data_IF_002693000183
#
_entry.id   IF_002693000183
#
_cell.length_a   1.000
_cell.length_b   1.000
_cell.length_c   1.000
_cell.angle_alpha   90.00
_cell.angle_beta   90.00
_cell.angle_gamma   90.00
#
_symmetry.space_group_name_H-M   'P 1'
#
loop_
_entity.id
_entity.type
_entity.pdbx_description
1 polymer ?
#
# COMPACT_ATOMS: atom_id res chain seq x y z
N UNK A 1 21.98 -15.92 -33.11
CA UNK A 1 22.10 -15.72 -31.28
C UNK A 1 21.83 -14.14 -31.32
N UNK A 2 20.38 -13.69 -31.72
CA UNK A 2 20.03 -12.11 -31.84
C UNK A 2 19.63 -11.44 -30.44
N UNK A 3 20.59 -10.44 -29.77
CA UNK A 3 20.45 -9.56 -29.00
C UNK A 3 19.99 -8.74 -29.46
N UNK A 4 18.66 -8.28 -28.76
CA UNK A 4 18.07 -7.27 -29.46
C UNK A 4 18.16 -6.10 -28.11
N UNK A 5 18.61 -5.25 -28.62
CA UNK A 5 18.66 -4.15 -27.39
C UNK A 5 17.54 -3.43 -27.84
N UNK A 6 17.00 -3.19 -26.71
CA UNK A 6 15.34 -2.25 -26.77
C UNK A 6 15.85 -1.20 -26.49
N UNK A 7 15.10 -0.15 -26.92
CA UNK A 7 15.30 1.52 -26.75
C UNK A 7 15.27 2.18 -25.31
N UNK A 8 16.25 2.92 -25.85
CA UNK A 8 16.42 3.71 -24.75
C UNK A 8 14.92 4.20 -23.83
N UNK A 9 14.69 4.19 -22.55
CA UNK A 9 13.45 4.58 -21.77
C UNK A 9 13.08 6.01 -22.32
N UNK A 10 12.41 6.61 -22.45
CA UNK A 10 11.81 7.50 -22.25
C UNK A 10 11.97 8.71 -21.11
N UNK A 11 12.42 9.91 -21.19
CA UNK A 11 12.28 10.63 -20.24
C UNK A 11 11.14 11.35 -19.45
N UNK A 12 11.21 10.00 -18.55
CA UNK A 12 9.62 10.05 -17.26
C UNK A 12 9.22 9.53 -17.68
N UNK A 13 8.95 8.12 -17.66
CA UNK A 13 8.11 7.29 -17.53
C UNK A 13 8.72 6.29 -16.70
N UNK A 14 8.49 5.88 -15.58
CA UNK A 14 9.13 5.31 -14.22
C UNK A 14 9.13 4.18 -14.30
N UNK A 15 10.07 3.03 -14.52
CA UNK A 15 9.70 1.56 -14.85
C UNK A 15 8.85 1.23 -14.39
N UNK A 16 7.51 0.57 -14.64
CA UNK A 16 6.70 -0.59 -13.53
C UNK A 16 7.07 -1.74 -13.24
N UNK A 17 7.57 -1.22 -12.13
CA UNK A 17 8.53 -2.30 -11.16
C UNK A 17 7.18 -2.70 -10.70
N UNK A 18 7.45 -4.28 -10.81
CA UNK A 18 6.26 -5.22 -9.81
C UNK A 18 6.68 -4.55 -8.61
N UNK A 19 5.24 -4.51 -7.79
CA UNK A 19 5.01 -4.07 -6.21
C UNK A 19 6.25 -5.05 -5.49
N UNK A 20 5.84 -5.91 -5.77
CA UNK A 20 6.53 -7.07 -5.12
C UNK A 20 7.89 -7.29 -4.85
N UNK A 21 8.33 -6.92 -6.14
CA UNK A 21 9.66 -6.95 -5.80
C UNK A 21 10.49 -5.28 -5.30
N UNK A 22 9.40 -4.04 -4.87
CA UNK A 22 9.77 -3.13 -3.94
C UNK A 22 9.43 -3.20 -2.57
N UNK A 23 8.18 -4.03 -2.39
CA UNK A 23 8.59 -4.51 -0.91
C UNK A 23 9.20 -5.37 -0.66
N UNK A 24 9.35 -6.48 -1.09
CA UNK A 24 10.77 -7.58 -0.54
C UNK A 24 11.91 -7.00 -0.68
N UNK A 25 12.52 -6.10 -1.64
CA UNK A 25 13.77 -5.28 -1.33
C UNK A 25 13.48 -4.26 0.34
N UNK A 26 12.92 -3.90 0.79
CA UNK A 26 12.47 -2.45 1.42
C UNK A 26 12.37 -2.93 3.13
N UNK A 27 11.47 -4.63 2.67
CA UNK A 27 11.70 -5.73 4.11
C UNK A 27 12.68 -6.18 4.33
N UNK A 28 13.38 -6.81 3.24
CA UNK A 28 14.97 -7.12 3.57
C UNK A 28 16.06 -6.52 4.16
N UNK A 29 15.81 -4.75 3.27
CA UNK A 29 16.71 -3.64 4.15
C UNK A 29 16.10 -3.27 5.42
N UNK A 30 15.16 -3.19 5.81
CA UNK A 30 14.77 -2.68 6.64
C UNK A 30 14.18 -3.83 7.84
N UNK A 31 14.39 -4.74 7.76
CA UNK A 31 13.82 -6.06 8.38
C UNK A 31 12.68 -6.15 8.93
N UNK A 32 11.53 -5.37 8.24
CA UNK A 32 10.65 -5.29 8.03
C UNK A 32 9.52 -6.72 7.70
N UNK A 33 8.74 -7.10 7.61
CA UNK A 33 8.02 -8.67 6.70
C UNK A 33 7.51 -7.60 5.66
N UNK A 34 7.83 -8.47 4.62
CA UNK A 34 7.24 -8.06 3.48
C UNK A 34 5.67 -8.15 3.38
N UNK A 35 4.92 -9.22 4.14
CA UNK A 35 3.65 -9.17 3.69
C UNK A 35 3.07 -8.61 4.72
N UNK A 36 3.50 -7.66 6.03
CA UNK A 36 2.88 -6.65 6.50
C UNK A 36 3.32 -5.22 5.77
N UNK A 37 4.36 -4.66 5.01
CA UNK A 37 4.65 -3.81 4.31
C UNK A 37 3.25 -3.74 3.05
N UNK A 38 3.21 -5.10 2.54
CA UNK A 38 1.93 -5.10 1.79
C UNK A 38 0.74 -4.78 2.32
N UNK A 39 0.31 -5.38 3.02
CA UNK A 39 -1.10 -5.22 3.93
C UNK A 39 -0.95 -3.98 4.45
N UNK A 40 0.08 -2.95 4.41
CA UNK A 40 -0.07 -1.64 4.71
C UNK A 40 -0.53 -0.78 3.31
N UNK A 41 0.04 -1.35 2.48
CA UNK A 41 0.30 -0.02 0.84
C UNK A 41 -1.40 -0.74 0.90
N UNK A 42 -1.82 -2.16 0.95
CA UNK A 42 -3.37 -2.36 0.35
C UNK A 42 -4.08 -1.47 1.06
N UNK A 43 -3.85 -1.03 2.33
CA UNK A 43 -5.11 -0.28 3.54
C UNK A 43 -4.62 1.19 3.06
N UNK A 44 -3.42 1.64 2.66
CA UNK A 44 -3.60 2.73 2.43
C UNK A 44 -3.55 3.72 0.95
N UNK A 45 -3.28 3.20 0.02
CA UNK A 45 -3.44 3.50 -1.38
C UNK A 45 -4.13 2.13 -2.14
N UNK A 46 -3.95 0.93 -1.70
CA UNK A 46 -4.24 -0.19 -2.81
C UNK A 46 -3.62 -0.42 -3.69
N UNK A 47 -2.10 -0.16 -3.32
CA UNK A 47 -1.20 -0.28 -4.26
C UNK A 47 -1.17 0.80 -5.65
N UNK A 48 -1.88 2.04 -5.33
CA UNK A 48 -1.99 3.38 -6.39
C UNK A 48 -0.32 4.09 -6.04
N UNK A 49 0.48 4.46 -6.33
CA UNK A 49 1.78 5.16 -6.55
C UNK A 49 1.32 6.80 -6.46
N UNK A 50 0.39 7.31 -7.25
CA UNK A 50 -0.25 8.47 -7.27
C UNK A 50 -1.08 8.82 -6.46
N UNK A 51 -1.34 7.90 -5.67
CA UNK A 51 -2.84 8.09 -4.21
C UNK A 51 -2.47 9.57 -3.60
N UNK A 52 -3.33 10.26 -3.36
CA UNK A 52 -3.57 11.57 -2.66
C UNK A 52 -4.56 11.38 -1.64
N UNK A 53 -4.32 11.47 -0.38
CA UNK A 53 -5.47 11.60 0.85
C UNK A 53 -6.18 13.45 0.60
N UNK A 54 -7.42 13.30 1.05
CA UNK A 54 -7.64 14.50 1.77
C UNK A 54 -6.84 15.38 2.82
N UNK A 55 -6.13 14.64 3.71
CA UNK A 55 -5.31 15.32 4.46
C UNK A 55 -4.03 15.07 4.23
N UNK A 56 -3.61 15.06 2.49
CA UNK A 56 -2.57 15.43 1.69
C UNK A 56 -1.72 14.32 2.27
N UNK A 57 -2.01 13.02 2.40
CA UNK A 57 -0.90 11.58 2.93
C UNK A 57 -0.46 11.57 0.86
N UNK A 58 0.62 10.72 0.84
CA UNK A 58 1.25 10.48 -1.00
C UNK A 58 1.69 9.58 -1.23
N UNK A 59 1.03 9.00 -1.78
CA UNK A 59 1.93 7.35 -2.57
C UNK A 59 1.43 5.68 -1.73
N UNK A 60 2.35 5.44 -2.05
CA UNK A 60 1.97 3.81 -1.55
C UNK A 60 2.01 2.93 -0.36
N UNK A 61 2.16 4.20 0.60
CA UNK A 61 2.45 4.06 2.11
C UNK A 61 1.76 5.22 2.35
N UNK A 62 0.95 6.03 2.24
CA UNK A 62 0.66 7.40 2.14
C UNK A 62 1.46 8.03 3.10
N UNK A 63 2.82 8.54 3.33
CA UNK A 63 3.20 9.53 3.05
C UNK A 63 2.34 11.08 3.94
N UNK A 64 2.64 11.38 5.05
CA UNK A 64 2.14 12.42 5.18
C UNK A 64 3.28 13.37 4.65
N UNK A 65 3.56 15.19 4.36
CA UNK A 65 4.79 15.72 3.73
C UNK A 65 5.67 15.72 4.47
N UNK A 66 5.10 16.62 5.59
CA UNK A 66 6.39 16.52 6.83
C UNK A 66 7.12 14.94 7.40
N UNK A 67 6.60 13.87 7.30
CA UNK A 67 7.07 12.66 7.48
C UNK A 67 7.59 12.25 6.26
N UNK A 68 7.29 12.43 4.71
CA UNK A 68 8.22 11.72 3.62
C UNK A 68 9.29 12.77 4.03
N UNK A 69 9.26 14.35 4.64
CA UNK A 69 10.60 14.83 4.74
C UNK A 69 11.70 14.10 5.51
N UNK A 70 11.23 13.93 7.01
CA UNK A 70 11.94 13.47 7.88
C UNK A 70 12.47 12.10 7.46
N UNK A 71 11.85 11.39 6.64
CA UNK A 71 12.73 10.33 5.80
C UNK A 71 13.43 10.66 4.83
N UNK A 72 13.19 11.68 3.95
CA UNK A 72 14.16 12.23 3.57
C UNK A 72 13.85 11.44 1.84
N UNK A 73 12.45 11.35 1.69
CA UNK A 73 11.71 11.07 0.88
C UNK A 73 11.61 12.47 0.04
N UNK A 74 12.06 12.18 -1.32
CA UNK A 74 12.45 13.98 -2.08
C UNK A 74 11.08 13.69 -2.80
N UNK A 75 10.88 12.24 -3.80
CA UNK A 75 9.36 12.37 -4.41
C UNK A 75 8.50 11.31 -4.14
N UNK A 76 7.35 11.42 -2.90
CA UNK A 76 6.31 10.42 -2.31
C UNK A 76 5.87 9.76 -3.42
N UNK A 77 5.70 10.06 -5.15
CA UNK A 77 5.42 9.15 -5.92
C UNK A 77 6.26 8.74 -6.76
N UNK A 78 7.40 8.54 -6.32
CA UNK A 78 8.40 7.93 -6.58
C UNK A 78 8.15 6.34 -5.78
N UNK A 79 7.77 5.30 -6.48
CA UNK A 79 7.96 3.89 -5.91
C UNK A 79 8.34 3.38 -4.87
N UNK A 80 9.79 3.29 -5.20
CA UNK A 80 10.96 2.75 -4.72
C UNK A 80 10.89 3.95 -3.47
N UNK A 81 11.08 5.20 -3.67
CA UNK A 81 11.37 5.94 -2.21
C UNK A 81 10.23 6.21 -1.43
N UNK A 82 9.04 6.08 -1.73
CA UNK A 82 7.73 5.81 -0.81
C UNK A 82 7.75 5.00 -0.26
N UNK A 83 7.83 3.47 -0.68
CA UNK A 83 8.13 2.04 0.01
C UNK A 83 8.89 1.76 0.86
N UNK A 84 10.51 2.86 0.56
CA UNK A 84 11.45 2.47 1.27
C UNK A 84 11.23 3.19 2.75
N UNK A 85 11.14 4.77 2.45
CA UNK A 85 10.42 5.23 3.43
C UNK A 85 9.58 4.88 4.61
N UNK A 86 8.80 4.58 3.81
CA UNK A 86 7.70 3.92 4.72
C UNK A 86 7.63 2.59 5.58
N UNK A 87 8.79 1.58 4.93
CA UNK A 87 9.45 0.95 5.39
C UNK A 87 9.95 1.37 6.81
N UNK A 88 11.00 2.06 6.53
CA UNK A 88 11.87 2.66 7.76
C UNK A 88 11.02 3.45 8.49
N UNK A 89 9.85 4.03 8.27
CA UNK A 89 9.18 4.32 9.39
C UNK A 89 8.27 3.48 10.02
N UNK A 90 7.70 2.66 9.72
CA UNK A 90 7.22 1.26 9.92
C UNK A 90 8.49 0.21 11.04
N UNK A 91 9.35 0.54 10.27
CA UNK A 91 10.97 0.12 11.46
C UNK A 91 10.52 0.31 12.51
N UNK A 92 11.21 1.98 12.42
CA UNK A 92 11.33 2.64 14.02
C UNK A 92 10.01 2.81 14.82
N UNK A 93 8.90 2.48 14.54
CA UNK A 93 7.57 1.98 15.04
C UNK A 93 8.02 0.74 15.75
N UNK A 94 8.22 -0.37 15.13
CA UNK A 94 8.32 -1.61 15.48
C UNK A 94 9.78 -1.57 16.76
N UNK A 95 10.48 -0.71 16.51
CA UNK A 95 11.52 -0.81 17.70
C UNK A 95 11.15 0.27 18.77
N UNK A 96 10.44 0.84 18.90
CA UNK A 96 9.81 2.00 19.81
C UNK A 96 8.75 0.92 20.68
N UNK A 97 7.56 0.20 20.27
CA UNK A 97 6.70 -0.51 20.43
C UNK A 97 7.60 -2.16 20.88
N UNK A 98 8.59 -2.34 21.45
CA UNK A 98 9.43 -3.63 21.11
C UNK A 98 8.52 -5.06 20.82
N UNK A 99 8.54 -4.50 18.96
CA UNK A 99 8.40 -5.57 18.57
C UNK A 99 6.41 -5.71 18.28
N UNK A 100 5.56 -5.03 18.84
CA UNK A 100 4.50 -5.28 19.16
C UNK A 100 3.64 -4.52 17.46
N UNK A 101 3.51 -5.18 17.03
CA UNK A 101 3.12 -4.88 15.27
C UNK A 101 1.50 -4.24 15.91
N UNK A 102 0.83 -4.39 16.30
CA UNK A 102 -0.58 -3.93 16.28
C UNK A 102 -0.30 -2.61 17.08
N UNK A 103 0.49 -2.52 18.23
CA UNK A 103 0.87 -1.14 18.53
C UNK A 103 1.76 0.20 17.70
N UNK A 104 2.59 -0.30 17.01
CA UNK A 104 3.48 -0.49 15.73
C UNK A 104 2.08 0.22 14.54
N UNK A 105 1.38 -0.28 14.03
CA UNK A 105 0.24 -0.12 13.65
C UNK A 105 -0.85 1.16 13.72
N UNK A 106 -1.01 1.44 14.93
CA UNK A 106 -1.67 2.01 15.71
C UNK A 106 -0.84 3.63 15.75
N UNK A 107 0.59 3.14 16.12
CA UNK A 107 1.05 4.46 15.83
C UNK A 107 1.43 5.13 14.52
N UNK A 108 1.40 4.11 13.73
CA UNK A 108 1.43 4.63 12.08
C UNK A 108 0.45 5.35 11.45
N UNK A 109 -0.64 5.10 11.87
CA UNK A 109 -1.83 5.60 11.65
C UNK A 109 -2.26 6.63 12.30
N UNK A 110 -2.25 7.22 13.40
CA UNK A 110 -2.66 8.30 14.57
C UNK A 110 -1.53 8.53 15.56
N UNK A 111 -0.28 8.37 14.86
CA UNK A 111 0.90 9.05 15.69
C UNK A 111 1.14 8.28 16.99
N UNK A 112 2.69 7.90 17.32
CA UNK A 112 3.26 7.33 18.11
C UNK A 112 3.17 7.99 19.71
N UNK A 113 2.63 9.26 19.75
CA UNK A 113 2.34 10.14 20.59
C UNK A 113 0.68 9.82 21.13
N UNK A 114 0.24 9.55 20.09
CA UNK A 114 -1.21 9.05 20.83
C UNK A 114 -1.13 7.79 21.26
N UNK A 115 -0.31 6.73 20.85
CA UNK A 115 -0.13 5.06 21.56
C UNK A 115 0.49 5.48 23.05
N UNK A 116 1.53 6.43 22.95
CA UNK A 116 2.26 6.47 24.41
C UNK A 116 1.09 7.26 24.77
N UNK A 117 0.19 8.11 24.80
CA UNK A 117 -0.74 9.11 25.77
C UNK A 117 -1.97 7.51 26.09
N UNK A 118 -2.10 7.52 25.49
CA UNK A 118 -3.18 5.73 26.05
C UNK A 118 -2.35 4.94 26.35
N UNK A 119 -0.99 4.68 26.69
CA UNK A 119 -0.90 3.32 26.93
C UNK A 119 -1.02 1.92 26.61
N UNK A 120 -1.58 2.18 24.88
CA UNK A 120 -2.03 1.31 24.09
C UNK A 120 -2.74 1.75 22.41
N UNK A 121 -3.31 0.92 21.88
CA UNK A 121 -4.60 1.04 20.58
C UNK A 121 -4.77 2.93 21.18
N UNK A 122 -4.98 3.87 20.78
CA UNK A 122 -5.76 4.89 20.90
C UNK A 122 -7.75 4.58 20.87
N UNK A 123 -8.17 5.31 21.62
CA UNK A 123 -9.71 4.75 21.53
C UNK A 123 -10.44 5.44 20.07
N UNK A 124 -9.46 5.71 19.24
CA UNK A 124 -10.30 6.44 18.00
C UNK A 124 -10.80 4.91 17.21
N UNK A 125 -12.13 5.41 16.62
CA UNK A 125 -12.88 3.92 15.86
C UNK A 125 -11.87 3.48 14.46
N UNK A 126 -11.52 5.07 13.98
CA UNK A 126 -10.28 4.99 12.42
C UNK A 126 -9.20 3.82 12.81
N UNK A 127 -8.44 4.32 13.82
CA UNK A 127 -7.34 3.68 14.11
C UNK A 127 -7.71 2.38 15.12
N UNK A 128 -8.47 1.59 15.61
CA UNK A 128 -9.04 0.49 16.11
C UNK A 128 -9.00 -0.43 14.34
N UNK A 129 -10.07 0.07 13.69
CA UNK A 129 -10.17 -0.41 12.26
C UNK A 129 -9.29 -0.84 11.31
N UNK A 130 -8.28 0.59 11.34
CA UNK A 130 -6.94 0.33 10.40
C UNK A 130 -6.04 -0.76 11.07
N UNK A 131 -6.28 -1.24 12.51
CA UNK A 131 -5.05 -2.05 12.94
C UNK A 131 -5.68 -3.49 12.57
N UNK A 132 -7.12 -3.71 12.69
CA UNK A 132 -7.91 -4.49 12.78
C UNK A 132 -7.68 -5.39 11.41
N UNK A 133 -8.00 -4.12 10.47
CA UNK A 133 -8.12 -4.85 8.48
C UNK A 133 -6.53 -4.91 8.27
N UNK A 134 -5.34 -4.32 8.78
CA UNK A 134 -4.15 -4.53 8.22
C UNK A 134 -3.67 -5.73 9.06
N UNK A 135 -4.14 -6.29 10.33
CA UNK A 135 -3.34 -7.34 10.69
C UNK A 135 -4.09 -8.62 10.53
N UNK A 136 -5.45 -8.46 9.96
CA UNK A 136 -6.09 -9.37 9.12
C UNK A 136 -5.58 -9.99 7.81
N UNK A 137 -5.27 -8.53 6.73
CA UNK A 137 -4.59 -8.72 5.97
C UNK A 137 -3.45 -9.45 5.98
N UNK A 138 -2.15 -9.17 7.10
CA UNK A 138 -1.01 -9.29 6.82
C UNK A 138 -1.24 -11.34 7.49
N UNK A 139 -1.79 -11.91 8.62
CA UNK A 139 -2.33 -13.23 8.79
C UNK A 139 -2.68 -13.96 7.41
N UNK A 140 -3.30 -13.04 6.40
CA UNK A 140 -3.97 -14.14 5.44
C UNK A 140 -5.68 -14.67 5.99
N UNK A 141 -6.05 -14.40 6.94
CA UNK A 141 -7.25 -14.52 7.27
C UNK A 141 -7.99 -13.74 6.72
N UNK A 142 -8.36 -12.52 5.84
CA UNK A 142 -8.96 -11.86 4.72
C UNK A 142 -8.12 -12.20 3.52
N UNK A 143 -8.51 -13.29 2.72
CA UNK A 143 -8.06 -12.94 1.14
C UNK A 143 -8.46 -11.13 0.69
N UNK A 144 -7.39 -10.66 0.21
CA UNK A 144 -7.74 -9.63 -0.67
C UNK A 144 -9.20 -9.77 -1.44
N UNK A 145 -10.43 -8.58 -1.22
CA UNK A 145 -11.67 -8.92 -1.68
C UNK A 145 -11.56 -8.50 -3.05
N UNK A 146 -12.09 -9.54 -4.04
CA UNK A 146 -11.96 -10.01 -5.49
C UNK A 146 -13.53 -10.05 -5.31
N UNK A 147 -14.23 -8.58 -6.23
CA UNK A 147 -15.64 -8.54 -6.52
C UNK A 147 -15.75 -8.87 -7.84
N UNK A 148 -15.99 -10.11 -8.44
CA UNK A 148 -16.39 -10.15 -9.74
C UNK A 148 -17.93 -9.66 -9.45
N UNK A 149 -18.25 -8.86 -10.75
CA UNK A 149 -19.57 -8.23 -10.81
C UNK A 149 -19.83 -8.54 -12.36
N UNK A 150 -20.74 -9.38 -12.87
CA UNK A 150 -21.64 -9.73 -13.68
C UNK A 150 -22.72 -8.18 -14.48
N UNK A 151 -22.67 -7.66 -15.05
CA UNK A 151 -23.62 -6.44 -15.35
C UNK A 151 -23.81 -5.51 -13.90
N UNK A 152 -22.91 -4.18 -14.25
CA UNK A 152 -22.95 -3.33 -12.79
C UNK A 152 -24.32 -2.49 -13.06
N UNK A 153 -24.93 -2.48 -12.10
CA UNK A 153 -26.29 -1.60 -12.33
C UNK A 153 -25.56 -0.21 -12.70
N UNK A 154 -26.59 0.43 -13.66
CA UNK A 154 -26.13 1.99 -13.83
C UNK A 154 -26.07 3.15 -13.02
N UNK A 155 -26.57 2.94 -11.58
CA UNK A 155 -26.91 4.00 -10.62
C UNK A 155 -25.93 3.91 -9.45
N UNK A 156 -25.44 5.16 -9.20
CA UNK A 156 -24.61 5.88 -8.29
C UNK A 156 -23.98 4.84 -6.74
N UNK A 157 -23.86 3.10 -6.75
CA UNK A 157 -23.45 2.54 -5.64
C UNK A 157 -22.24 2.54 -6.03
N UNK A 158 -21.25 2.55 -6.99
CA UNK A 158 -20.53 2.47 -7.50
C UNK A 158 -19.55 3.11 -6.97
N UNK A 159 -19.72 4.60 -7.35
CA UNK A 159 -19.36 5.73 -7.22
C UNK A 159 -18.49 6.16 -5.53
N UNK A 160 -18.88 5.40 -4.76
CA UNK A 160 -18.65 5.31 -3.09
C UNK A 160 -17.38 4.49 -3.11
N UNK A 161 -17.34 3.28 -4.07
CA UNK A 161 -15.99 2.46 -4.01
C UNK A 161 -14.95 2.63 -4.98
N UNK A 162 -13.68 3.27 -4.50
CA UNK A 162 -12.48 3.35 -5.36
C UNK A 162 -11.82 2.33 -6.03
N UNK A 163 -11.92 1.82 -6.87
CA UNK A 163 -11.21 0.49 -7.07
C UNK A 163 -9.66 0.80 -7.62
N UNK A 164 -8.56 0.44 -7.96
CA UNK A 164 -7.46 0.58 -8.28
C UNK A 164 -7.40 0.52 -9.27
N UNK A 165 -7.85 -0.80 -9.74
CA UNK A 165 -7.51 -1.16 -11.40
C UNK A 165 -8.98 -1.50 -12.16
N UNK A 166 -9.24 -1.51 -13.50
CA UNK A 166 -9.82 -1.37 -14.49
C UNK A 166 -9.53 -2.39 -15.86
N UNK A 167 -9.88 -3.07 -15.75
CA UNK A 167 -9.83 -4.21 -17.30
C UNK A 167 -11.22 -4.31 -18.13
N UNK A 168 -11.29 -5.00 -19.33
CA UNK A 168 -12.34 -5.49 -19.60
C UNK A 168 -11.92 -6.63 -20.07
N UNK A 169 -12.78 -7.41 -20.14
CA UNK A 169 -12.83 -9.42 -20.47
C UNK A 169 -13.66 -9.30 -21.04
N UNK A 170 -13.99 -9.37 -22.91
CA UNK A 170 -14.82 -9.06 -23.77
C UNK A 170 -16.01 -8.10 -23.24
N UNK A 171 -17.25 -8.38 -23.20
CA UNK A 171 -18.38 -7.42 -22.60
C UNK A 171 -18.34 -6.98 -21.13
N UNK A 172 -17.44 -7.32 -20.36
CA UNK A 172 -17.78 -7.55 -19.02
C UNK A 172 -16.40 -6.43 -18.46
N UNK A 173 -16.78 -5.33 -18.07
CA UNK A 173 -16.11 -4.42 -17.27
C UNK A 173 -15.54 -4.96 -15.77
N UNK A 174 -14.51 -4.84 -15.49
CA UNK A 174 -14.05 -6.02 -14.47
C UNK A 174 -13.12 -4.86 -13.62
N UNK A 175 -13.68 -3.99 -12.59
CA UNK A 175 -13.15 -3.71 -11.15
C UNK A 175 -12.23 -4.38 -10.13
N UNK A 176 -11.01 -4.19 -9.97
CA UNK A 176 -10.20 -4.40 -8.96
C UNK A 176 -9.12 -3.74 -8.32
N UNK A 177 -8.96 -4.46 -6.83
CA UNK A 177 -7.83 -3.75 -5.71
C UNK A 177 -6.10 -4.78 -6.25
N UNK A 178 -6.24 -5.70 -7.02
CA UNK A 178 -5.14 -6.44 -7.54
C UNK A 178 -4.91 -6.32 -8.45
N UNK A 179 -3.94 -6.30 -9.54
CA UNK A 179 -3.28 -6.20 -10.65
C UNK A 179 -4.04 -7.67 -11.42
N UNK A 180 -3.92 -7.01 -12.63
CA UNK A 180 -4.64 -8.41 -13.85
C UNK A 180 -3.79 -9.66 -13.76
N UNK A 181 -3.76 -10.75 -12.93
CA UNK A 181 -2.88 -12.09 -12.93
C UNK A 181 -2.91 -12.19 -14.44
N UNK A 182 -2.07 -12.34 -16.10
CA UNK A 182 -1.93 -13.05 -16.80
C UNK A 182 -1.54 -14.50 -16.13
N UNK A 183 -2.66 -15.44 -16.31
CA UNK A 183 -2.56 -16.80 -16.36
C UNK A 183 -2.03 -17.01 -17.76
N UNK A 184 -0.30 -16.72 -17.95
CA UNK A 184 0.35 -17.47 -18.80
C UNK A 184 0.07 -19.15 -18.20
N UNK A 185 -0.74 -19.62 -18.97
CA UNK A 185 -0.91 -21.43 -18.79
C UNK A 185 -0.02 -21.36 -19.99
N UNK A 186 0.56 -21.79 -20.09
CA UNK A 186 1.63 -23.08 -21.20
C UNK A 186 0.71 -24.39 -20.69
#
# INVERSE_FOLDING_TARGET
MRVTISEPARRGEVPDIPLDLLVNEAGRQHGVSPTLIRAVIDVESGGNPRAVSSKGAQGLMQLMPGTANILGVRNPFDPWQNVDGGARHLRDLLERFGGNVALALAGYNAGAGAVAKYGGIPPYDETKAYVRTVMSLWRGEEKPRIWQVRNPPQSARVASMRPIYRWREGAVVVYSNVPRQNNAAD
#
